data_IF_243032226258
#
_entry.id   IF_243032226258
#
_cell.length_a   1.000
_cell.length_b   1.000
_cell.length_c   1.000
_cell.angle_alpha   90.00
_cell.angle_beta   90.00
_cell.angle_gamma   90.00
#
_symmetry.space_group_name_H-M   'P 1'
#
loop_
_entity.id
_entity.type
_entity.pdbx_description
1 polymer ?
#
# COMPACT_ATOMS: atom_id res chain seq x y z
N UNK A 1 37.71 -19.19 18.62
CA UNK A 1 36.73 -19.51 17.27
C UNK A 1 35.61 -18.76 17.08
N UNK A 2 35.16 -17.11 16.52
CA UNK A 2 34.15 -16.69 16.68
C UNK A 2 33.41 -17.75 15.80
N UNK A 3 32.64 -18.35 16.10
CA UNK A 3 31.28 -19.13 15.34
C UNK A 3 30.51 -18.34 14.45
N UNK A 4 30.34 -17.85 13.58
CA UNK A 4 29.87 -17.04 12.53
C UNK A 4 28.36 -17.37 12.47
N UNK A 5 27.56 -16.88 13.64
CA UNK A 5 26.06 -17.06 14.09
C UNK A 5 25.19 -16.29 13.30
N UNK A 6 25.41 -16.75 11.84
CA UNK A 6 24.03 -15.90 10.87
C UNK A 6 23.69 -16.58 10.48
N UNK A 7 21.99 -17.04 10.89
CA UNK A 7 21.42 -18.09 10.42
C UNK A 7 20.60 -17.01 8.96
N UNK A 8 20.60 -17.66 8.07
CA UNK A 8 20.40 -16.99 7.04
C UNK A 8 18.49 -17.34 6.35
N UNK A 9 18.02 -17.90 6.98
CA UNK A 9 16.89 -18.44 7.31
C UNK A 9 16.17 -17.45 8.46
N UNK A 10 16.74 -17.18 9.58
CA UNK A 10 16.41 -16.30 10.85
C UNK A 10 16.40 -14.86 10.18
N UNK A 11 17.63 -14.71 9.18
CA UNK A 11 17.64 -13.19 8.64
C UNK A 11 16.49 -13.10 7.59
N UNK A 12 16.35 -13.84 6.67
CA UNK A 12 14.95 -13.82 5.99
C UNK A 12 13.76 -13.82 6.63
N UNK A 13 13.44 -14.70 7.68
CA UNK A 13 12.18 -14.47 8.48
C UNK A 13 12.23 -12.95 9.16
N UNK A 14 12.95 -12.48 9.75
CA UNK A 14 12.96 -11.13 9.95
C UNK A 14 13.21 -9.81 8.91
N UNK A 15 13.29 -9.81 7.51
CA UNK A 15 13.32 -9.13 6.66
C UNK A 15 12.14 -9.11 6.08
N UNK A 16 11.58 -10.05 6.02
CA UNK A 16 10.08 -10.47 5.90
C UNK A 16 9.14 -9.65 7.07
N UNK A 17 8.91 -10.08 8.24
CA UNK A 17 8.65 -8.98 9.13
C UNK A 17 9.19 -7.52 9.45
N UNK A 18 9.81 -7.34 9.27
CA UNK A 18 10.02 -6.06 9.07
C UNK A 18 10.01 -5.08 7.69
N UNK A 19 9.80 -5.53 6.39
CA UNK A 19 9.27 -5.41 5.64
C UNK A 19 7.50 -5.23 5.77
N UNK A 20 6.82 -5.88 6.60
CA UNK A 20 6.06 -6.33 6.92
C UNK A 20 5.17 -4.81 7.48
N UNK A 21 5.65 -4.65 8.69
CA UNK A 21 5.91 -3.60 9.50
C UNK A 21 5.73 -2.25 8.78
N UNK A 22 6.64 -2.36 7.88
CA UNK A 22 7.16 -0.73 6.99
C UNK A 22 5.53 -0.83 6.04
N UNK A 23 5.32 -1.75 5.15
CA UNK A 23 4.34 -1.81 4.30
C UNK A 23 2.79 -1.42 4.99
N UNK A 24 2.87 -2.18 6.00
CA UNK A 24 1.55 -1.75 6.95
C UNK A 24 1.40 -0.11 7.30
N UNK A 25 2.45 0.48 8.00
CA UNK A 25 2.34 1.92 8.50
C UNK A 25 2.50 2.71 7.19
N UNK A 26 3.11 2.34 6.16
CA UNK A 26 3.04 3.44 4.89
C UNK A 26 1.75 2.74 4.34
N UNK A 27 1.09 1.66 4.14
CA UNK A 27 -0.23 1.83 3.90
C UNK A 27 -0.92 1.83 3.97
N UNK A 28 -1.23 2.28 5.66
CA UNK A 28 -2.15 2.92 6.20
C UNK A 28 -1.71 4.54 6.17
N UNK A 29 -0.73 4.88 5.81
CA UNK A 29 -0.55 6.41 5.76
C UNK A 29 -1.28 6.95 4.08
N UNK A 30 -0.69 6.48 3.15
CA UNK A 30 -1.17 6.29 1.38
C UNK A 30 -2.94 6.20 1.75
N UNK A 31 -3.43 5.21 2.79
CA UNK A 31 -4.70 4.77 2.91
C UNK A 31 -5.30 6.49 3.49
N UNK A 32 -4.99 7.27 4.29
CA UNK A 32 -5.67 8.51 4.33
C UNK A 32 -5.16 9.58 3.93
N UNK A 33 -3.86 9.32 3.11
CA UNK A 33 -3.30 11.08 2.55
C UNK A 33 -4.08 11.34 1.37
N UNK A 34 -4.25 12.58 1.08
CA UNK A 34 -5.22 13.31 0.36
C UNK A 34 -5.01 12.89 -1.44
N UNK A 35 -5.91 13.09 -1.98
CA UNK A 35 -5.74 12.99 -3.47
C UNK A 35 -4.35 13.70 -4.26
N UNK A 36 -3.52 13.35 -5.09
CA UNK A 36 -2.15 14.11 -5.53
C UNK A 36 -2.66 15.00 -5.99
N UNK A 37 -3.54 15.52 -6.57
CA UNK A 37 -3.78 16.75 -6.99
C UNK A 37 -3.53 17.66 -5.86
N UNK A 38 -4.13 17.09 -4.61
CA UNK A 38 -4.70 18.30 -3.50
C UNK A 38 -3.42 18.34 -2.79
N UNK A 39 -2.84 17.14 -2.92
CA UNK A 39 -1.47 16.90 -2.08
C UNK A 39 -0.61 17.90 -2.78
N UNK A 40 -0.17 18.02 -3.95
CA UNK A 40 0.83 18.80 -4.43
C UNK A 40 0.38 19.95 -4.48
N UNK A 41 -1.06 20.56 -4.61
CA UNK A 41 -1.32 21.87 -4.49
C UNK A 41 -1.62 22.52 -3.11
N UNK A 42 -1.69 21.85 -1.97
CA UNK A 42 -1.18 22.40 -0.65
C UNK A 42 0.36 22.15 0.04
N UNK A 43 1.20 21.19 -0.91
CA UNK A 43 2.46 21.11 -0.58
C UNK A 43 2.14 20.23 0.56
N UNK A 44 1.46 18.92 1.05
CA UNK A 44 0.51 18.44 1.98
C UNK A 44 2.44 17.62 2.40
N UNK A 45 2.57 17.48 3.42
CA UNK A 45 3.68 16.65 4.33
C UNK A 45 3.58 15.67 5.24
N UNK A 46 4.19 14.92 6.04
CA UNK A 46 3.96 14.23 6.95
C UNK A 46 5.29 13.27 7.47
N UNK A 47 5.80 14.14 8.71
CA UNK A 47 7.11 13.43 9.11
C UNK A 47 8.32 13.91 8.03
N UNK A 48 7.67 14.97 7.71
CA UNK A 48 9.19 15.69 6.33
C UNK A 48 9.14 15.15 5.09
N UNK A 49 7.62 14.04 4.94
CA UNK A 49 8.05 13.54 3.67
C UNK A 49 6.55 14.15 2.93
N UNK A 50 6.50 14.25 1.30
CA UNK A 50 5.59 14.20 0.96
C UNK A 50 5.28 13.28 0.43
N UNK A 51 3.43 13.01 -0.46
CA UNK A 51 2.93 11.77 -0.63
C UNK A 51 3.92 11.16 -1.30
N UNK A 52 4.50 11.11 -2.53
CA UNK A 52 5.39 10.59 -3.34
C UNK A 52 6.63 10.08 -2.70
N UNK A 53 7.24 10.81 -1.57
CA UNK A 53 8.23 9.94 -0.90
C UNK A 53 7.63 8.84 -0.03
N UNK A 54 6.02 8.74 0.79
CA UNK A 54 5.93 7.83 1.34
C UNK A 54 5.24 6.57 0.51
N UNK A 55 4.91 7.01 -1.20
CA UNK A 55 4.96 5.88 -1.67
C UNK A 55 5.52 4.89 -2.55
N UNK A 56 7.27 5.74 -2.21
CA UNK A 56 8.46 5.79 -2.94
C UNK A 56 8.61 4.06 -1.48
N UNK A 57 8.81 4.74 -0.30
CA UNK A 57 9.22 3.79 0.84
C UNK A 57 7.83 2.36 0.67
N UNK A 58 6.99 2.63 0.32
CA UNK A 58 5.49 1.60 0.02
C UNK A 58 6.43 0.83 -1.03
N UNK A 59 6.65 1.40 -2.35
CA UNK A 59 7.06 0.69 -3.34
C UNK A 59 8.36 -0.29 -3.07
N UNK A 60 9.46 0.32 -2.72
CA UNK A 60 10.31 -0.12 -2.08
C UNK A 60 10.52 -1.52 -1.20
N UNK A 61 9.97 -1.31 -0.01
CA UNK A 61 9.69 -2.32 1.01
C UNK A 61 8.93 -3.60 0.29
N UNK A 62 7.91 -2.86 -0.64
CA UNK A 62 6.77 -4.15 -1.42
C UNK A 62 7.62 -5.14 -2.14
N UNK A 63 8.56 -4.78 -3.09
CA UNK A 63 9.41 -5.27 -4.00
C UNK A 63 10.65 -6.12 -2.95
N UNK A 64 11.02 -5.76 -1.73
CA UNK A 64 11.77 -6.25 -0.84
C UNK A 64 10.66 -7.33 -0.26
N UNK A 65 9.56 -7.08 0.21
CA UNK A 65 8.28 -8.09 0.82
C UNK A 65 8.37 -8.96 -0.09
N UNK A 66 8.29 -8.96 -1.49
CA UNK A 66 7.57 -9.99 -2.51
C UNK A 66 9.40 -10.92 -2.14
N UNK A 67 10.42 -10.58 -2.45
CA UNK A 67 12.05 -11.18 -2.72
C UNK A 67 11.55 -11.87 -2.00
N UNK A 68 11.88 -11.40 -0.30
CA UNK A 68 12.68 -11.85 0.83
C UNK A 68 10.98 -13.18 1.01
N UNK A 69 9.62 -12.46 1.17
CA UNK A 69 8.56 -13.70 0.67
C UNK A 69 9.25 -14.89 -0.08
N UNK A 70 9.28 -14.79 -1.19
CA UNK A 70 9.79 -15.53 -1.62
C UNK A 70 10.65 -16.76 -1.16
N UNK A 71 12.09 -15.88 -1.07
CA UNK A 71 13.30 -16.63 -0.11
C UNK A 71 12.83 -17.17 0.92
N UNK A 72 11.84 -16.87 1.52
CA UNK A 72 11.33 -17.45 3.03
C UNK A 72 10.44 -18.70 2.70
N UNK A 73 9.58 -18.60 1.50
CA UNK A 73 8.66 -20.10 1.04
C UNK A 73 10.07 -21.10 0.76
N UNK A 74 10.82 -20.61 -0.22
CA UNK A 74 11.69 -21.69 -0.98
C UNK A 74 12.45 -22.49 0.50
N UNK A 75 13.06 -21.29 1.69
CA UNK A 75 14.05 -21.74 2.63
C UNK A 75 13.34 -22.96 3.54
N UNK A 76 11.79 -22.34 3.53
CA UNK A 76 10.54 -23.03 4.45
C UNK A 76 9.95 -23.98 3.83
N UNK A 77 9.98 -24.23 2.56
CA UNK A 77 9.43 -25.15 1.75
C UNK A 77 8.88 -26.14 2.30
N UNK A 78 9.64 -27.25 3.08
CA UNK A 78 9.07 -28.32 3.70
C UNK A 78 7.80 -27.90 4.91
N UNK A 79 7.76 -27.62 6.04
CA UNK A 79 7.26 -26.91 6.43
C UNK A 79 6.36 -26.60 6.00
N UNK A 80 6.16 -25.90 4.70
CA UNK A 80 5.09 -24.80 3.85
C UNK A 80 4.23 -26.14 3.41
N UNK A 81 4.86 -27.63 3.47
CA UNK A 81 4.25 -28.47 2.00
C UNK A 81 3.51 -29.30 3.38
N UNK A 82 3.81 -29.02 4.23
CA UNK A 82 3.12 -29.72 5.61
C UNK A 82 1.83 -29.02 5.96
N UNK A 83 1.56 -27.79 5.32
CA UNK A 83 0.62 -27.18 5.64
C UNK A 83 -0.46 -27.26 4.56
N UNK A 84 -0.08 -27.37 3.26
CA UNK A 84 -1.08 -27.48 1.94
C UNK A 84 -1.57 -29.18 2.47
N UNK A 85 -1.26 -29.99 2.29
CA UNK A 85 -1.31 -31.61 2.41
C UNK A 85 -1.38 -32.28 3.33
N UNK A 86 -2.28 -32.94 3.73
CA UNK A 86 -1.95 -34.27 5.13
C UNK A 86 -1.70 -35.43 4.47
N UNK A 87 -0.91 -36.53 4.52
CA UNK A 87 -1.18 -38.01 4.13
C UNK A 87 -1.80 -38.76 4.71
N UNK A 88 -2.91 -39.35 4.53
CA UNK A 88 -4.10 -40.26 5.18
C UNK A 88 -4.14 -40.94 4.31
N UNK A 89 -4.05 -42.55 4.69
CA UNK A 89 -4.30 -43.58 4.27
C UNK A 89 -3.05 -43.84 3.16
N UNK A 90 -2.03 -42.77 3.07
CA UNK A 90 -0.58 -43.14 1.80
C UNK A 90 -0.85 -42.03 0.59
N UNK A 91 -1.97 -41.87 0.48
CA UNK A 91 -2.60 -40.58 -0.51
C UNK A 91 -2.58 -39.26 0.29
N UNK A 92 -2.18 -38.27 -0.85
CA UNK A 92 -1.80 -36.67 -0.20
C UNK A 92 -3.41 -35.73 -0.62
N UNK A 93 -3.96 -35.51 0.53
CA UNK A 93 -5.44 -35.19 1.02
C UNK A 93 -5.29 -33.41 1.46
N UNK A 94 -5.38 -32.92 1.02
CA UNK A 94 -5.41 -31.42 0.94
C UNK A 94 -6.21 -30.85 1.70
N UNK A 95 -5.52 -30.09 2.95
CA UNK A 95 -6.33 -29.70 4.00
C UNK A 95 -7.56 -29.03 3.68
N UNK A 96 -8.85 -29.19 5.26
CA UNK A 96 -9.52 -28.15 4.86
C UNK A 96 -9.72 -26.65 4.89
N UNK A 97 -8.24 -26.63 5.69
CA UNK A 97 -8.06 -24.96 5.71
C UNK A 97 -7.45 -24.46 4.60
N UNK A 98 -7.02 -25.38 3.80
CA UNK A 98 -6.57 -24.46 2.45
C UNK A 98 -7.80 -23.74 1.61
N UNK A 99 -8.57 -25.03 1.55
CA UNK A 99 -9.73 -24.83 0.64
C UNK A 99 -10.54 -23.59 1.20
N UNK A 100 -10.85 -23.92 2.87
CA UNK A 100 -11.81 -22.39 3.31
C UNK A 100 -10.71 -21.08 2.93
N UNK A 101 -9.28 -21.23 3.35
CA UNK A 101 -8.70 -19.70 3.29
C UNK A 101 -8.90 -19.30 2.18
N UNK A 102 -8.81 -20.57 0.60
CA UNK A 102 -8.74 -20.10 -0.71
C UNK A 102 -10.15 -19.17 -0.96
N UNK A 103 -11.34 -19.87 -0.53
CA UNK A 103 -12.37 -19.14 -0.76
C UNK A 103 -12.97 -18.54 -0.22
N UNK A 104 -12.03 -17.88 1.30
CA UNK A 104 -11.94 -16.73 1.94
C UNK A 104 -11.49 -15.19 0.93
N UNK A 105 -10.43 -15.92 0.32
CA UNK A 105 -9.83 -15.33 -0.06
C UNK A 105 -10.30 -14.40 -1.84
N UNK A 106 -10.79 -15.95 -2.24
CA UNK A 106 -11.84 -15.31 -3.47
C UNK A 106 -13.22 -14.99 -3.07
N UNK A 107 -13.96 -15.01 -1.99
CA UNK A 107 -14.86 -13.85 -1.29
C UNK A 107 -14.74 -12.59 -1.23
N UNK A 108 -13.07 -11.94 -0.82
CA UNK A 108 -13.30 -10.84 -0.63
C UNK A 108 -12.44 -10.25 -1.84
N UNK A 109 -12.00 -10.87 -2.78
CA UNK A 109 -11.57 -10.61 -4.26
C UNK A 109 -12.96 -9.85 -5.00
N UNK A 110 -13.84 -10.94 -4.91
CA UNK A 110 -15.11 -10.74 -5.67
C UNK A 110 -15.93 -9.59 -4.77
N UNK A 111 -15.86 -10.11 -3.85
CA UNK A 111 -16.56 -8.43 -3.14
C UNK A 111 -15.54 -6.94 -3.00
N UNK A 112 -14.51 -7.46 -3.80
CA UNK A 112 -13.88 -6.17 -3.69
C UNK A 112 -14.30 -5.53 -5.33
N UNK A 113 -14.11 -6.28 -6.16
CA UNK A 113 -13.93 -6.18 -7.72
C UNK A 113 -15.50 -5.70 -8.00
N UNK A 114 -17.12 -6.09 -6.87
CA UNK A 114 -18.22 -5.90 -7.33
C UNK A 114 -18.94 -5.10 -6.50
N UNK A 115 -17.72 -4.24 -5.51
CA UNK A 115 -18.33 -3.53 -4.30
C UNK A 115 -19.30 -3.98 -3.51
N UNK A 116 -19.46 -5.15 -2.94
CA UNK A 116 -20.11 -5.95 -2.38
C UNK A 116 -20.17 -5.59 -0.59
N UNK A 117 -20.87 -4.51 -0.05
CA UNK A 117 -20.58 -4.85 1.30
C UNK A 117 -20.92 -6.01 2.47
N UNK A 118 -19.62 -6.30 3.33
CA UNK A 118 -19.08 -4.88 4.04
C UNK A 118 -17.88 -4.19 3.06
N UNK A 119 -17.13 -5.28 2.28
CA UNK A 119 -15.48 -5.02 1.64
C UNK A 119 -15.82 -3.72 1.03
N UNK A 120 -16.75 -3.33 0.51
CA UNK A 120 -16.95 -1.99 0.11
C UNK A 120 -17.00 -0.98 1.07
N UNK A 121 -17.17 -0.82 2.50
CA UNK A 121 -17.21 -0.07 3.06
C UNK A 121 -15.81 0.63 3.62
N UNK A 122 -14.95 -0.29 2.74
CA UNK A 122 -13.16 -0.03 3.17
C UNK A 122 -12.92 0.93 2.28
N UNK A 123 -13.61 0.88 0.90
CA UNK A 123 -13.13 1.66 0.02
C UNK A 123 -13.62 3.24 0.17
N UNK A 124 -14.84 2.87 0.86
CA UNK A 124 -16.18 4.52 1.22
C UNK A 124 -15.35 4.72 2.23
N UNK A 125 -14.47 4.31 3.22
CA UNK A 125 -13.88 5.09 4.34
C UNK A 125 -12.60 5.50 3.41
N UNK A 126 -12.18 4.92 2.70
CA UNK A 126 -10.32 5.57 2.03
C UNK A 126 -10.94 6.84 1.35
N UNK A 127 -12.11 6.61 0.49
CA UNK A 127 -12.58 8.03 -0.37
C UNK A 127 -13.03 8.95 0.21
N UNK A 128 -13.70 8.95 1.51
CA UNK A 128 -13.91 9.77 2.02
C UNK A 128 -12.86 10.65 3.22
N UNK A 129 -12.13 9.81 4.06
CA UNK A 129 -10.41 10.03 4.09
C UNK A 129 -9.91 10.82 3.59
N UNK A 130 -9.99 10.34 2.08
CA UNK A 130 -9.19 11.79 0.93
C UNK A 130 -9.60 12.39 0.62
N UNK A 131 -11.50 12.54 0.62
CA UNK A 131 -12.08 13.87 0.41
C UNK A 131 -12.23 14.82 1.59
N UNK A 132 -11.85 14.11 2.80
CA UNK A 132 -12.24 15.42 3.74
C UNK A 132 -10.88 16.37 3.92
N UNK A 133 -9.64 15.86 3.00
CA UNK A 133 -8.63 16.96 2.48
C UNK A 133 -9.05 17.88 1.88
N UNK A 134 -8.32 19.10 1.77
CA UNK A 134 -8.68 20.11 0.27
C UNK A 134 -9.96 20.91 0.65
N UNK A 135 -11.09 20.88 1.99
CA UNK A 135 -12.10 21.77 2.00
C UNK A 135 -12.61 22.55 2.06
N UNK A 136 -11.53 23.45 2.87
CA UNK A 136 -10.75 25.07 2.50
C UNK A 136 -11.09 25.44 1.63
N UNK A 137 -11.79 26.87 1.17
CA UNK A 137 -11.75 27.85 0.31
C UNK A 137 -9.99 27.98 0.10
N UNK A 138 -10.00 28.01 -1.60
CA UNK A 138 -8.91 28.04 -1.99
C UNK A 138 -7.83 26.79 -1.50
N UNK A 139 -8.25 25.71 -1.49
CA UNK A 139 -7.37 24.25 -1.15
C UNK A 139 -7.58 23.09 -2.01
N UNK A 140 -8.85 23.83 -2.79
CA UNK A 140 -8.97 22.98 -4.31
C UNK A 140 -7.90 23.61 -5.23
N UNK A 141 -7.31 22.51 -6.12
CA UNK A 141 -6.78 23.54 -7.08
C UNK A 141 -7.80 23.36 -8.47
N UNK A 142 -7.50 24.77 -9.00
CA UNK A 142 -8.08 25.42 -10.05
C UNK A 142 -8.38 24.19 -10.97
N UNK A 143 -7.43 23.57 -11.51
CA UNK A 143 -6.84 22.47 -12.46
C UNK A 143 -5.95 21.77 -12.30
N UNK A 144 -5.76 20.22 -12.52
CA UNK A 144 -4.89 19.25 -12.77
C UNK A 144 -3.31 20.03 -12.50
N UNK A 145 -2.64 19.30 -12.11
CA UNK A 145 -1.02 20.37 -11.80
C UNK A 145 -1.12 21.76 -11.81
N UNK A 146 -1.82 22.82 -11.62
CA UNK A 146 -2.06 24.12 -11.43
C UNK A 146 -0.91 24.41 -10.50
N UNK A 147 -0.37 23.78 -9.41
CA UNK A 147 0.76 23.70 -9.00
C UNK A 147 2.66 23.88 -9.59
N UNK A 148 2.55 23.23 -10.59
CA UNK A 148 3.40 23.10 -12.03
C UNK A 148 3.42 24.47 -12.66
N UNK A 149 2.46 25.17 -12.69
CA UNK A 149 2.20 26.32 -13.63
C UNK A 149 3.02 27.53 -13.40
N UNK A 150 3.66 27.98 -14.40
CA UNK A 150 4.52 29.39 -14.25
C UNK A 150 3.12 30.16 -13.27
N UNK A 151 3.57 30.84 -12.23
CA UNK A 151 2.78 31.93 -12.25
C UNK A 151 1.94 32.63 -13.14
N UNK A 152 2.80 33.56 -13.62
CA UNK A 152 2.40 34.26 -15.27
C UNK A 152 0.95 33.78 -15.98
N UNK A 153 1.35 32.67 -16.16
CA UNK A 153 0.21 31.44 -16.85
C UNK A 153 -0.99 30.74 -15.65
N UNK A 154 -0.95 30.63 -14.97
CA UNK A 154 -1.31 30.35 -13.70
C UNK A 154 -2.61 31.60 -13.35
N UNK A 155 -2.45 32.71 -13.16
CA UNK A 155 -2.69 34.05 -12.81
C UNK A 155 -3.65 34.45 -14.40
N UNK A 156 -3.38 33.77 -15.34
CA UNK A 156 -3.89 34.65 -16.58
C UNK A 156 -4.84 33.15 -17.10
N UNK A 157 -4.69 32.14 -16.57
CA UNK A 157 -6.02 31.37 -16.64
C UNK A 157 -7.06 31.45 -15.38
N UNK A 158 -6.69 32.32 -14.32
CA UNK A 158 -7.70 32.71 -13.01
C UNK A 158 -8.43 33.74 -13.42
N UNK A 159 -7.62 34.77 -14.49
CA UNK A 159 -8.27 35.60 -14.98
C UNK A 159 -7.77 37.03 -14.27
N UNK A 160 -6.48 36.64 -13.63
CA UNK A 160 -5.92 37.83 -13.06
C UNK A 160 -5.19 38.82 -14.04
N UNK A 161 -5.09 39.74 -13.95
CA UNK A 161 -4.44 40.75 -14.73
C UNK A 161 -2.76 41.08 -13.68
N UNK A 162 -2.11 40.96 -14.30
CA UNK A 162 -0.52 40.65 -13.96
C UNK A 162 0.17 42.45 -14.04
N UNK A 163 -0.65 43.22 -14.63
CA UNK A 163 0.22 44.68 -15.00
C UNK A 163 -0.41 45.43 -14.59
N UNK A 164 -1.12 45.12 -13.61
CA UNK A 164 -2.46 46.16 -12.61
C UNK A 164 -2.18 45.72 -11.10
N UNK A 165 -1.13 44.51 -10.34
CA UNK A 165 -1.44 43.87 -9.40
C UNK A 165 0.41 44.82 -8.51
#
# INVERSE_FOLDING_TARGET
>A
MLKNVHSTRAFIAFLVTWSFVVLTLTGLVLYIVPHGRVANWIFWTLAGLDKDGWADIHILFGAVFIVSGALHLYFNWKPFTCYLAERVRGHLTLKRELITSLAAVLLLVLGALFAVPPVSWLFDLNDWAKSSWGRAPGQEPPYPRAEATPLPVLAQRLGFDLETA
#
